data_IF_824923490253
#
_entry.id   IF_824923490253
#
_cell.length_a   1.000
_cell.length_b   1.000
_cell.length_c   1.000
_cell.angle_alpha   90.00
_cell.angle_beta   90.00
_cell.angle_gamma   90.00
#
_symmetry.space_group_name_H-M   'P 1'
#
loop_
_entity.id
_entity.type
_entity.pdbx_description
1 polymer ?
#
# COMPACT_ATOMS: atom_id res chain seq x y z
N UNK A 1 -12.56 -0.38 8.19
CA UNK A 1 -11.83 0.76 6.92
C UNK A 1 -10.89 1.47 7.68
N UNK A 2 -10.09 2.78 7.34
CA UNK A 2 -10.27 4.36 7.58
C UNK A 2 -8.84 4.33 8.36
N UNK A 3 -8.19 3.35 9.19
CA UNK A 3 -7.12 3.32 9.99
C UNK A 3 -5.95 3.94 8.73
N UNK A 4 -5.96 4.86 7.76
CA UNK A 4 -4.57 5.07 6.94
C UNK A 4 -3.76 3.30 6.85
N UNK A 5 -3.69 2.77 6.34
CA UNK A 5 -3.49 1.65 5.61
C UNK A 5 -2.66 2.26 4.32
N UNK A 6 -3.14 2.60 3.49
CA UNK A 6 -2.33 2.92 2.40
C UNK A 6 -1.48 4.80 2.67
N UNK A 7 -1.99 5.22 3.68
CA UNK A 7 -1.19 6.37 3.97
C UNK A 7 0.34 5.84 4.69
N UNK A 8 0.36 4.57 5.53
CA UNK A 8 1.84 4.25 5.82
C UNK A 8 2.40 3.80 5.19
N UNK A 9 1.96 2.81 3.93
CA UNK A 9 2.71 2.38 2.99
C UNK A 9 3.23 3.20 1.70
N UNK A 10 2.29 4.52 1.97
CA UNK A 10 2.81 5.52 0.94
C UNK A 10 3.94 6.05 1.81
N UNK A 11 4.27 6.35 2.73
CA UNK A 11 5.06 6.90 3.66
C UNK A 11 6.61 6.24 3.32
N UNK A 12 6.09 4.83 3.94
CA UNK A 12 7.06 3.85 3.43
C UNK A 12 7.66 4.01 2.14
N UNK A 13 6.84 3.83 1.07
CA UNK A 13 7.86 3.80 -0.30
C UNK A 13 8.35 5.05 -0.68
N UNK A 14 7.54 6.29 -0.12
CA UNK A 14 8.10 7.61 -0.32
C UNK A 14 9.42 7.77 0.23
N UNK A 15 10.17 7.31 1.54
CA UNK A 15 11.04 7.33 2.56
C UNK A 15 12.09 6.69 1.98
N UNK A 16 12.02 5.06 1.05
CA UNK A 16 13.07 4.15 0.52
C UNK A 16 12.81 4.10 -0.88
N UNK A 17 12.07 4.38 -1.62
CA UNK A 17 12.05 4.02 -3.09
C UNK A 17 13.64 4.20 -3.52
N UNK A 18 14.51 5.55 -3.61
CA UNK A 18 15.41 5.99 -3.90
C UNK A 18 16.63 4.21 -3.90
N UNK A 19 16.48 3.66 -2.74
CA UNK A 19 17.20 2.79 -2.53
C UNK A 19 17.36 1.19 -3.32
N UNK A 20 16.07 1.70 -4.19
CA UNK A 20 15.78 0.32 -5.22
C UNK A 20 15.77 0.66 -6.79
N UNK A 21 16.36 -0.56 -7.46
CA UNK A 21 16.62 0.22 -8.94
C UNK A 21 15.30 -0.20 -9.96
N UNK A 22 13.99 -0.87 -9.26
CA UNK A 22 13.05 -0.83 -10.10
C UNK A 22 11.86 -0.31 -8.68
N UNK A 23 10.62 0.29 -9.42
CA UNK A 23 9.93 0.79 -8.11
C UNK A 23 9.01 0.87 -8.76
N UNK A 24 7.38 0.66 -8.42
CA UNK A 24 5.65 0.39 -8.76
C UNK A 24 4.63 0.44 -7.48
N UNK A 25 3.85 1.33 -7.84
CA UNK A 25 2.87 1.33 -6.86
C UNK A 25 1.33 1.60 -7.65
N UNK A 26 0.89 0.25 -7.04
CA UNK A 26 -0.40 -0.42 -7.84
C UNK A 26 -0.92 0.21 -6.88
N UNK A 27 -2.22 0.98 -7.23
CA UNK A 27 -3.46 1.63 -6.35
C UNK A 27 -4.47 0.84 -6.94
N UNK A 28 -5.20 0.60 -5.59
CA UNK A 28 -7.01 0.23 -5.85
C UNK A 28 -6.34 -1.38 -6.94
N UNK A 29 -6.07 -2.50 -6.31
CA UNK A 29 -5.70 -3.11 -7.04
C UNK A 29 -6.95 -3.79 -7.15
N UNK A 30 -7.78 -4.52 -6.28
CA UNK A 30 -9.15 -4.67 -6.24
C UNK A 30 -10.52 -4.33 -7.57
N UNK A 31 -9.69 -2.84 -7.75
CA UNK A 31 -11.04 -2.30 -8.44
C UNK A 31 -10.41 -2.54 -10.33
N UNK A 32 -9.02 -2.79 -10.36
CA UNK A 32 -8.32 -2.86 -11.31
C UNK A 32 -8.13 -4.13 -12.05
N UNK A 33 -8.40 -4.17 -13.49
CA UNK A 33 -7.99 -5.25 -14.00
C UNK A 33 -6.57 -5.79 -14.28
N UNK A 34 -6.09 -7.11 -13.95
CA UNK A 34 -5.05 -7.43 -13.56
C UNK A 34 -3.92 -7.46 -15.00
N UNK A 35 -4.63 -7.54 -16.19
CA UNK A 35 -3.60 -6.84 -17.33
C UNK A 35 -3.11 -5.61 -17.40
N UNK A 36 -3.94 -4.37 -16.90
CA UNK A 36 -3.39 -3.31 -16.47
C UNK A 36 -2.40 -3.45 -15.99
N UNK A 37 -2.46 -3.94 -14.60
CA UNK A 37 -1.24 -3.54 -13.19
C UNK A 37 -0.27 -4.34 -13.86
N UNK A 38 -0.33 -5.79 -14.34
CA UNK A 38 0.83 -6.21 -14.94
C UNK A 38 1.94 -5.23 -15.67
N UNK A 39 1.15 -4.47 -16.99
CA UNK A 39 1.38 -3.94 -18.06
C UNK A 39 2.52 -2.46 -17.04
N UNK A 40 1.11 -1.95 -15.95
CA UNK A 40 2.09 -0.90 -14.87
C UNK A 40 2.85 -0.96 -14.85
N UNK A 41 3.22 -2.35 -13.48
CA UNK A 41 4.17 -3.05 -13.09
C UNK A 41 5.48 -3.60 -13.52
N UNK A 42 5.11 -3.52 -15.13
CA UNK A 42 6.43 -3.74 -16.00
C UNK A 42 6.85 -2.58 -17.10
N UNK A 43 6.00 -1.57 -16.90
CA UNK A 43 6.71 -0.03 -17.61
C UNK A 43 7.30 0.16 -16.58
N UNK A 44 6.73 0.84 -14.82
CA UNK A 44 7.49 1.30 -13.88
C UNK A 44 8.78 0.55 -13.58
N UNK A 45 9.01 -0.52 -13.64
CA UNK A 45 10.41 -1.33 -13.14
C UNK A 45 11.30 -1.38 -14.78
N UNK A 46 10.95 -1.52 -16.04
CA UNK A 46 11.67 -1.84 -16.77
C UNK A 46 11.84 -0.58 -17.74
N UNK A 47 11.34 0.85 -17.57
CA UNK A 47 11.13 2.01 -18.17
C UNK A 47 10.77 1.84 -19.62
N UNK A 48 10.12 0.52 -20.26
CA UNK A 48 10.10 0.05 -21.31
C UNK A 48 8.42 -0.40 -21.75
N UNK A 49 7.82 -0.21 -22.88
CA UNK A 49 6.86 -0.55 -23.42
C UNK A 49 6.66 -2.14 -23.47
N UNK A 50 6.13 -2.98 -22.72
CA UNK A 50 6.05 -4.16 -22.79
C UNK A 50 4.83 -5.03 -22.96
N UNK A 51 5.14 -5.70 -24.25
CA UNK A 51 3.32 -6.23 -24.79
C UNK A 51 3.26 -6.97 -23.55
N UNK A 52 2.15 -7.35 -23.33
CA UNK A 52 1.35 -8.36 -22.72
C UNK A 52 0.22 -8.59 -23.35
N UNK A 53 0.25 -10.15 -23.84
CA UNK A 53 -0.66 -10.39 -24.74
C UNK A 53 -1.41 -11.29 -23.83
N UNK A 54 -1.49 -11.89 -22.47
CA UNK A 54 -2.49 -12.36 -21.55
C UNK A 54 -2.21 -11.81 -20.41
N UNK A 55 -2.98 -12.93 -18.97
CA UNK A 55 -2.25 -12.63 -17.52
C UNK A 55 -1.34 -13.11 -17.62
N UNK A 56 -1.57 -14.43 -18.35
CA UNK A 56 -0.01 -15.37 -18.12
C UNK A 56 1.44 -15.07 -18.28
N UNK A 57 0.96 -14.28 -19.89
CA UNK A 57 2.21 -14.00 -20.59
C UNK A 57 2.75 -12.80 -19.82
N UNK A 58 1.83 -12.13 -18.72
CA UNK A 58 2.03 -10.78 -18.03
C UNK A 58 3.58 -11.26 -16.56
N UNK A 59 2.92 -12.47 -16.03
CA UNK A 59 3.28 -13.17 -14.95
C UNK A 59 4.55 -13.72 -15.44
N UNK A 60 4.56 -14.41 -16.70
CA UNK A 60 6.06 -14.68 -16.81
C UNK A 60 6.74 -14.02 -17.23
N UNK A 61 6.74 -12.50 -18.02
CA UNK A 61 7.55 -11.30 -18.23
C UNK A 61 8.31 -10.81 -16.76
N UNK A 62 6.93 -10.75 -15.20
CA UNK A 62 7.37 -10.45 -14.49
C UNK A 62 8.38 -11.34 -13.79
N UNK A 63 8.23 -12.70 -13.75
CA UNK A 63 9.28 -13.60 -13.18
C UNK A 63 10.38 -13.13 -14.08
N UNK A 64 10.63 -13.50 -15.56
CA UNK A 64 12.13 -13.84 -16.28
C UNK A 64 12.69 -12.44 -16.04
N UNK A 65 12.20 -11.18 -15.93
CA UNK A 65 12.48 -9.67 -15.76
C UNK A 65 13.14 -9.40 -14.17
N UNK A 66 12.60 -9.63 -13.79
CA UNK A 66 12.37 -8.92 -12.64
C UNK A 66 13.32 -9.85 -11.86
N UNK A 67 14.20 -11.21 -11.74
CA UNK A 67 14.94 -12.06 -11.20
C UNK A 67 16.28 -11.75 -10.18
N UNK A 68 16.60 -10.59 -11.07
CA UNK A 68 17.58 -10.14 -10.80
C UNK A 68 17.98 -8.57 -9.91
N UNK A 69 16.39 -7.97 -10.62
CA UNK A 69 16.19 -6.26 -10.19
C UNK A 69 15.81 -6.14 -8.33
N UNK A 70 16.59 -5.20 -7.66
CA UNK A 70 16.31 -5.08 -6.20
C UNK A 70 15.15 -3.93 -6.66
N UNK A 71 13.92 -4.44 -6.61
CA UNK A 71 12.40 -3.71 -6.69
C UNK A 71 11.77 -3.31 -5.19
N UNK A 72 11.23 -2.31 -5.35
CA UNK A 72 9.73 -1.82 -4.30
C UNK A 72 8.79 -2.13 -4.85
N UNK A 73 7.62 -2.72 -4.76
CA UNK A 73 6.25 -2.93 -5.18
C UNK A 73 5.75 -2.50 -3.97
N UNK A 74 4.74 -1.60 -4.45
CA UNK A 74 3.51 -1.50 -3.50
C UNK A 74 1.93 -2.27 -3.94
N UNK A 75 1.69 -2.52 -3.27
CA UNK A 75 0.22 -3.37 -3.98
C UNK A 75 -1.01 -3.02 -3.20
N UNK A 76 -1.70 -1.52 -3.37
CA UNK A 76 -3.22 -1.34 -2.65
C UNK A 76 -4.17 -1.94 -2.56
N UNK A 77 -4.84 -2.09 -1.58
CA UNK A 77 -6.42 -2.41 -1.46
C UNK A 77 -6.30 -3.84 -2.26
N UNK A 78 -5.71 -4.98 -2.09
CA UNK A 78 -6.24 -6.01 -2.58
C UNK A 78 -6.46 -7.07 -1.88
N UNK A 79 -7.61 -8.04 -2.65
CA UNK A 79 -9.03 -8.79 -1.68
C UNK A 79 -8.85 -10.20 -2.59
N UNK A 80 -7.79 -10.44 -3.00
CA UNK A 80 -7.92 -12.01 -3.80
C UNK A 80 -6.58 -12.25 -3.89
N UNK A 81 -6.08 -13.54 -3.22
CA UNK A 81 -4.91 -14.38 -3.47
C UNK A 81 -4.61 -14.69 -5.17
N UNK A 82 -5.67 -14.93 -5.70
CA UNK A 82 -5.30 -15.01 -7.24
C UNK A 82 -4.86 -14.31 -8.00
N UNK A 83 -5.09 -12.76 -7.53
CA UNK A 83 -4.70 -11.48 -8.22
C UNK A 83 -3.55 -11.19 -7.44
N UNK A 84 -3.36 -11.83 -6.49
CA UNK A 84 -1.83 -11.70 -6.04
C UNK A 84 -0.29 -12.65 -6.94
N UNK A 85 -0.72 -13.70 -6.99
CA UNK A 85 0.08 -14.77 -7.40
C UNK A 85 0.16 -14.28 -8.82
N UNK A 86 -0.69 -14.13 -9.36
CA UNK A 86 -0.82 -13.54 -10.71
C UNK A 86 0.31 -12.31 -10.83
N UNK A 87 -0.16 -11.42 -10.00
CA UNK A 87 0.61 -9.96 -10.31
C UNK A 87 2.08 -10.11 -9.61
N UNK A 88 2.36 -10.80 -8.76
CA UNK A 88 4.00 -10.60 -8.44
C UNK A 88 4.55 -11.75 -7.78
N UNK A 89 3.57 -13.14 -7.94
CA UNK A 89 3.82 -14.04 -8.15
C UNK A 89 4.37 -14.89 -6.41
N UNK A 90 5.98 -14.86 -6.18
CA UNK A 90 6.26 -15.62 -5.20
C UNK A 90 7.82 -14.71 -5.43
N UNK A 91 8.19 -14.73 -3.60
CA UNK A 91 9.57 -14.12 -3.35
C UNK A 91 10.42 -14.62 -4.58
N UNK A 92 10.39 -15.67 -5.18
CA UNK A 92 11.70 -16.11 -6.01
C UNK A 92 11.49 -15.29 -7.75
N UNK A 93 10.35 -14.25 -7.73
CA UNK A 93 10.37 -13.94 -9.20
C UNK A 93 11.24 -12.40 -8.67
N UNK A 94 11.90 -11.99 -8.11
CA UNK A 94 12.54 -10.37 -7.20
C UNK A 94 13.92 -10.78 -7.20
N UNK A 95 14.94 -10.12 -7.87
CA UNK A 95 15.83 -9.89 -7.22
C UNK A 95 16.20 -10.03 -5.31
N UNK A 96 17.36 -10.47 -5.52
CA UNK A 96 17.83 -9.56 -3.57
C UNK A 96 17.80 -8.47 -3.52
N UNK A 97 17.48 -8.70 -2.06
CA UNK A 97 16.77 -7.29 -1.29
C UNK A 97 15.64 -6.39 -1.89
N UNK A 98 14.80 -7.00 -2.79
CA UNK A 98 13.65 -6.63 -3.15
C UNK A 98 12.44 -6.52 -1.82
N UNK A 99 11.48 -5.53 -2.16
CA UNK A 99 10.14 -5.31 -1.04
C UNK A 99 9.37 -5.04 -1.98
N UNK A 100 7.98 -6.08 -1.54
CA UNK A 100 6.62 -6.15 -1.91
C UNK A 100 5.90 -5.73 -0.67
N UNK A 101 5.19 -4.56 -0.59
CA UNK A 101 4.10 -3.83 0.47
C UNK A 101 2.96 -4.38 0.05
N UNK A 102 2.32 -4.95 0.56
CA UNK A 102 0.58 -5.65 0.45
C UNK A 102 -0.11 -4.79 1.00
N UNK A 103 -0.71 -3.89 0.74
CA UNK A 103 -2.04 -3.57 1.78
C UNK A 103 -3.47 -4.14 1.80
N UNK A 104 -3.95 -4.84 2.76
CA UNK A 104 -5.64 -5.60 2.42
C UNK A 104 -6.08 -4.83 3.76
N UNK A 105 -7.75 -5.25 3.79
CA UNK A 105 -8.57 -5.33 4.38
C UNK A 105 -8.34 -6.42 5.49
N UNK A 106 -8.21 -7.67 4.46
CA UNK A 106 -8.55 -8.74 4.99
C UNK A 106 -7.23 -9.70 5.80
N UNK A 107 -6.92 -10.02 6.49
CA UNK A 107 -5.82 -10.67 6.59
C UNK A 107 -5.42 -12.16 5.83
N UNK A 108 -6.90 -12.82 5.99
CA UNK A 108 -6.64 -14.40 5.41
C UNK A 108 -6.27 -14.28 3.98
N UNK A 109 -6.08 -13.73 3.18
CA UNK A 109 -5.32 -12.75 2.28
C UNK A 109 -3.46 -13.25 2.18
N UNK A 110 -3.24 -12.37 3.02
CA UNK A 110 -2.41 -12.38 3.39
C UNK A 110 -1.06 -13.34 4.13
N UNK A 111 -2.30 -14.25 4.70
CA UNK A 111 -1.92 -15.78 5.19
C UNK A 111 -2.22 -17.01 4.15
N UNK A 112 -2.75 -16.89 3.17
CA UNK A 112 -3.28 -18.05 1.69
C UNK A 112 -2.08 -17.56 0.95
N UNK A 113 -1.65 -16.30 0.89
CA UNK A 113 -0.32 -15.47 0.13
C UNK A 113 0.50 -16.41 0.54
N UNK A 114 0.88 -16.42 1.61
CA UNK A 114 1.94 -17.10 2.50
C UNK A 114 3.48 -15.79 2.77
N UNK A 115 2.49 -14.81 3.24
CA UNK A 115 4.25 -13.80 3.36
C UNK A 115 4.83 -13.74 4.64
N UNK A 116 5.89 -12.97 4.18
CA UNK A 116 7.19 -12.88 5.93
C UNK A 116 6.64 -12.62 6.83
N UNK A 117 5.78 -11.61 6.66
CA UNK A 117 5.57 -10.27 7.65
C UNK A 117 4.47 -10.01 7.73
N UNK A 118 3.70 -9.67 8.80
CA UNK A 118 2.00 -9.29 8.96
C UNK A 118 2.26 -7.90 10.07
N UNK A 119 2.01 -6.85 9.43
CA UNK A 119 1.63 -5.47 10.85
C UNK A 119 0.06 -4.88 10.33
N UNK A 120 -0.22 -5.16 11.23
CA UNK A 120 -1.40 -4.75 12.15
C UNK A 120 -1.50 -3.21 12.28
N UNK A 121 -2.56 -2.51 11.22
CA UNK A 121 -2.45 -0.87 11.27
C UNK A 121 -3.05 -0.70 13.00
N UNK A 122 -2.75 0.41 14.02
CA UNK A 122 -3.57 0.67 14.67
C UNK A 122 -4.38 1.79 14.47
N UNK A 123 -5.41 2.22 15.42
CA UNK A 123 -5.52 3.12 14.88
C UNK A 123 -5.40 4.17 16.62
N UNK A 124 -5.20 5.88 15.80
CA UNK A 124 -4.62 6.92 16.35
C UNK A 124 -4.97 6.84 17.69
N UNK A 125 -3.84 6.81 18.50
CA UNK A 125 -4.51 7.61 20.12
C UNK A 125 -5.31 8.86 20.33
N UNK A 126 -5.06 9.49 21.33
CA UNK A 126 -6.09 10.51 21.71
C UNK A 126 -5.75 11.35 21.41
N UNK A 127 -3.97 12.39 21.66
CA UNK A 127 -3.60 12.90 21.21
C UNK A 127 -3.47 13.20 19.71
N UNK A 128 -2.87 12.07 19.24
CA UNK A 128 -2.83 11.80 17.55
C UNK A 128 -4.02 11.98 16.59
N UNK A 129 -5.13 12.00 17.43
CA UNK A 129 -6.26 12.27 16.91
C UNK A 129 -7.00 13.63 16.73
N UNK A 130 -6.64 14.29 18.12
CA UNK A 130 -6.68 16.10 18.47
C UNK A 130 -6.00 16.87 17.14
N UNK A 131 -4.61 16.08 17.49
CA UNK A 131 -3.87 16.84 16.04
C UNK A 131 -4.55 16.45 14.32
N UNK A 132 -4.89 15.80 14.44
CA UNK A 132 -5.01 15.35 12.97
C UNK A 132 -6.40 16.22 12.83
N UNK A 133 -7.25 16.07 13.91
CA UNK A 133 -8.56 17.27 13.90
C UNK A 133 -7.99 18.82 13.54
N UNK A 134 -7.33 19.03 13.80
CA UNK A 134 -6.63 19.73 14.47
C UNK A 134 -6.23 20.68 12.84
N UNK A 135 -5.38 20.11 12.58
CA UNK A 135 -4.70 19.89 11.38
C UNK A 135 -5.81 20.21 9.65
N UNK A 136 -7.25 19.44 10.20
CA UNK A 136 -7.98 19.63 8.87
C UNK A 136 -8.59 20.82 9.38
N UNK A 137 -9.04 21.20 10.83
CA UNK A 137 -10.55 21.90 10.98
C UNK A 137 -9.53 23.93 11.21
N UNK A 138 -8.10 23.67 11.54
CA UNK A 138 -8.08 25.24 11.90
C UNK A 138 -6.36 24.85 11.13
N UNK A 139 -5.63 24.19 10.15
CA UNK A 139 -4.47 24.07 9.66
C UNK A 139 -3.46 24.45 10.48
N UNK A 140 -3.54 23.83 11.52
CA UNK A 140 -2.08 23.97 12.30
C UNK A 140 -2.25 22.50 13.86
N UNK A 141 -1.22 22.15 13.86
CA UNK A 141 -1.38 20.96 15.13
C UNK A 141 -1.73 20.66 16.23
N UNK A 142 -2.46 22.31 16.55
CA UNK A 142 -3.78 23.09 17.61
C UNK A 142 -4.66 23.93 17.43
N UNK A 143 -5.95 23.78 17.85
CA UNK A 143 -6.60 24.88 17.71
C UNK A 143 -7.35 25.77 18.69
N UNK A 144 -7.58 26.50 18.12
CA UNK A 144 -8.10 27.40 19.87
C UNK A 144 -8.60 26.86 20.97
N UNK A 145 -8.82 27.81 22.06
CA UNK A 145 -8.65 26.88 23.63
C UNK A 145 -10.02 26.54 23.81
N UNK A 146 -11.05 27.38 23.96
CA UNK A 146 -12.26 27.61 23.82
C UNK A 146 -13.07 26.11 22.81
N UNK A 147 -12.43 25.33 21.79
CA UNK A 147 -12.98 24.91 21.19
C UNK A 147 -12.60 22.92 21.99
N UNK A 148 -11.35 23.11 22.82
CA UNK A 148 -11.22 22.11 23.21
C UNK A 148 -11.97 20.70 23.94
N UNK A 149 -12.89 21.72 24.23
CA UNK A 149 -14.09 20.62 24.56
C UNK A 149 -15.06 19.56 23.69
N UNK A 150 -14.97 20.64 22.66
CA UNK A 150 -15.80 20.11 21.64
C UNK A 150 -14.69 18.84 20.70
N UNK A 151 -13.55 19.49 20.44
CA UNK A 151 -12.32 18.60 19.40
C UNK A 151 -12.74 17.27 20.63
N UNK A 152 -12.75 17.19 21.75
CA UNK A 152 -12.10 16.33 22.47
C UNK A 152 -13.77 15.31 22.54
N UNK A 153 -14.91 15.92 22.10
CA UNK A 153 -16.33 15.03 22.16
C UNK A 153 -15.99 14.45 20.59
N UNK A 154 -15.66 15.46 19.89
CA UNK A 154 -15.47 14.51 18.54
C UNK A 154 -14.43 13.49 18.25
N UNK A 155 -13.23 13.59 18.45
CA UNK A 155 -12.06 12.61 18.79
C UNK A 155 -12.85 11.14 19.29
N UNK A 156 -13.73 11.53 20.33
CA UNK A 156 -13.62 10.20 21.11
C UNK A 156 -14.63 9.35 20.22
N UNK A 157 -15.96 10.46 19.64
CA UNK A 157 -17.01 10.09 18.54
C UNK A 157 -16.05 9.15 17.00
N UNK A 158 -15.34 9.72 17.21
CA UNK A 158 -14.23 8.68 15.81
C UNK A 158 -13.88 7.64 16.14
N UNK A 159 -13.31 7.73 17.38
CA UNK A 159 -12.59 6.25 18.35
C UNK A 159 -11.25 5.87 17.54
N UNK A 160 -10.70 7.25 17.21
CA UNK A 160 -9.14 6.92 16.73
C UNK A 160 -9.27 6.73 15.28
N UNK A 161 -10.04 6.66 14.58
CA UNK A 161 -10.16 6.12 13.14
C UNK A 161 -9.76 7.52 12.12
N UNK A 162 -8.49 7.95 11.49
CA UNK A 162 -8.29 9.19 10.65
C UNK A 162 -9.61 9.38 10.08
N UNK A 163 -10.34 8.55 8.81
CA UNK A 163 -10.87 8.75 8.43
C UNK A 163 -12.56 9.57 8.42
N UNK A 164 -12.65 8.76 9.65
CA UNK A 164 -14.01 8.95 10.15
C UNK A 164 -14.51 10.97 10.41
#
# INVERSE_FOLDING_TARGET
>A
GGVGKTTIAQAIYNKFYERFEGKSFLEKVREKKLEKLQKQLLFDILQTKTKVSSVVAGTALVRERFRCLKVLVMVDDADDVKQLRELVGNCHFFGPGSRIIITTRNERVLKEFAVDKIYQAKVMDREEALELLSWHAFRSSSGPSQYLALEREVVNYCGGLPLA
#
